data_IF_125682875777
#
_entry.id   IF_125682875777
#
_cell.length_a   1.000
_cell.length_b   1.000
_cell.length_c   1.000
_cell.angle_alpha   90.00
_cell.angle_beta   90.00
_cell.angle_gamma   90.00
#
_symmetry.space_group_name_H-M   'P 1'
#
loop_
_entity.id
_entity.type
_entity.pdbx_description
1 polymer ?
#
# COMPACT_ATOMS: atom_id res chain seq x y z
N UNK A 1 30.36 -16.39 -0.90
CA UNK A 1 29.85 -15.83 0.35
C UNK A 1 29.13 -14.84 0.22
N UNK A 2 28.15 -14.24 0.00
CA UNK A 2 26.89 -14.35 1.16
C UNK A 2 25.60 -14.66 0.84
N UNK A 3 24.65 -15.57 0.72
CA UNK A 3 23.15 -15.72 1.08
C UNK A 3 22.60 -15.10 1.58
N UNK A 4 22.01 -14.25 0.82
CA UNK A 4 20.55 -13.40 1.19
C UNK A 4 19.36 -13.90 0.78
N UNK A 5 18.55 -14.55 2.18
CA UNK A 5 17.13 -15.34 2.33
C UNK A 5 16.49 -13.96 1.80
N UNK A 6 16.01 -13.80 0.40
CA UNK A 6 14.46 -12.66 0.13
C UNK A 6 13.71 -13.81 0.39
N UNK A 7 13.30 -13.90 1.40
CA UNK A 7 11.52 -14.00 2.20
C UNK A 7 10.83 -13.06 0.99
N UNK A 8 10.79 -13.36 -0.89
CA UNK A 8 9.53 -13.23 -1.39
C UNK A 8 8.58 -14.44 -1.33
N UNK A 9 7.08 -13.19 -0.70
CA UNK A 9 6.01 -14.13 -1.36
C UNK A 9 6.04 -14.32 -2.75
N UNK A 10 5.72 -15.17 -3.22
CA UNK A 10 5.48 -15.12 -4.51
C UNK A 10 4.38 -16.08 -4.44
N UNK A 11 3.30 -15.38 -5.32
CA UNK A 11 2.58 -16.13 -5.19
C UNK A 11 2.34 -17.25 -6.79
N UNK A 12 3.85 -18.05 -6.90
CA UNK A 12 3.56 -19.08 -7.68
C UNK A 12 2.84 -19.69 -8.32
N UNK A 13 2.04 -20.06 -7.31
CA UNK A 13 1.32 -21.71 -7.15
C UNK A 13 -0.42 -21.86 -7.69
N UNK A 14 -1.07 -20.78 -8.49
CA UNK A 14 -2.11 -20.71 -8.90
C UNK A 14 -2.15 -21.27 -10.22
N UNK A 15 -1.49 -21.19 -11.21
CA UNK A 15 -1.11 -21.50 -12.68
C UNK A 15 -0.95 -23.15 -12.81
N UNK A 16 -1.38 -24.21 -12.78
CA UNK A 16 -1.83 -25.54 -13.38
C UNK A 16 -2.76 -26.05 -13.29
N UNK A 17 -3.08 -25.92 -14.90
CA UNK A 17 -3.63 -26.54 -15.85
C UNK A 17 -4.74 -26.12 -16.77
N UNK A 18 -3.99 -26.61 -18.16
CA UNK A 18 -4.35 -26.84 -19.65
C UNK A 18 -4.84 -25.68 -20.28
N UNK A 19 -4.34 -25.61 -21.59
CA UNK A 19 -4.30 -25.05 -22.96
C UNK A 19 -5.98 -24.77 -22.87
N UNK A 20 -6.84 -23.61 -23.89
CA UNK A 20 -7.00 -22.94 -24.90
C UNK A 20 -6.56 -21.96 -25.12
N UNK A 21 -6.69 -21.70 -26.56
CA UNK A 21 -5.86 -20.23 -27.07
C UNK A 21 -6.81 -19.55 -27.25
N UNK A 22 -6.85 -18.02 -26.61
CA UNK A 22 -7.84 -17.13 -26.96
C UNK A 22 -7.26 -15.36 -27.14
N UNK A 23 -6.83 -15.00 -27.76
CA UNK A 23 -6.54 -13.70 -27.79
C UNK A 23 -7.65 -12.70 -26.83
N UNK A 24 -6.80 -11.89 -25.98
CA UNK A 24 -6.83 -10.42 -25.10
C UNK A 24 -5.85 -10.29 -24.52
N UNK A 25 -5.29 -9.60 -25.47
CA UNK A 25 -4.01 -8.56 -24.28
C UNK A 25 -4.93 -7.84 -23.07
N UNK A 26 -5.34 -8.54 -22.55
CA UNK A 26 -5.46 -7.65 -21.26
C UNK A 26 -4.19 -8.26 -20.18
N UNK A 27 -3.64 -7.03 -20.15
CA UNK A 27 -2.39 -6.49 -19.71
C UNK A 27 -3.00 -6.63 -18.08
N UNK A 28 -2.88 -8.08 -17.86
CA UNK A 28 -3.13 -8.15 -16.29
C UNK A 28 -1.51 -7.41 -15.88
N UNK A 29 -0.99 -6.88 -15.78
CA UNK A 29 0.23 -6.37 -14.76
C UNK A 29 -0.34 -6.29 -13.37
N UNK A 30 0.56 -7.95 -13.10
CA UNK A 30 0.59 -8.29 -11.93
C UNK A 30 0.69 -6.96 -10.04
N UNK A 31 0.36 -7.58 -9.64
CA UNK A 31 -0.02 -6.78 -8.56
C UNK A 31 1.88 -6.65 -7.90
N UNK A 32 2.94 -7.07 -8.86
CA UNK A 32 4.19 -7.48 -8.24
C UNK A 32 5.21 -6.26 -8.37
N UNK A 33 4.68 -4.97 -9.25
CA UNK A 33 5.37 -3.87 -9.05
C UNK A 33 5.86 -2.55 -7.67
N UNK A 34 4.55 -2.87 -5.98
CA UNK A 34 4.49 -2.17 -5.39
C UNK A 34 4.55 -3.45 -4.23
N UNK A 35 5.23 -3.58 -3.94
CA UNK A 35 5.60 -3.94 -1.79
C UNK A 35 4.94 -3.10 -0.73
N UNK A 36 3.58 -3.17 -0.67
CA UNK A 36 3.14 -2.73 0.43
C UNK A 36 3.52 -2.41 1.69
N UNK A 37 4.09 -3.76 1.68
CA UNK A 37 5.30 -3.73 3.13
C UNK A 37 6.40 -2.50 3.34
N UNK A 38 7.23 -2.13 1.88
CA UNK A 38 8.20 -1.51 1.96
C UNK A 38 7.52 0.25 2.29
N UNK A 39 6.43 -0.18 1.36
CA UNK A 39 6.03 1.42 1.45
C UNK A 39 5.64 1.99 2.48
N UNK A 40 4.58 0.66 3.72
CA UNK A 40 4.64 1.20 4.93
C UNK A 40 5.66 1.47 6.02
N UNK A 41 6.85 0.50 5.37
CA UNK A 41 8.25 1.06 6.19
C UNK A 41 8.88 2.06 5.92
N UNK A 42 8.61 2.50 4.79
CA UNK A 42 9.19 3.72 4.49
C UNK A 42 8.19 5.27 4.84
N UNK A 43 7.11 4.89 4.95
CA UNK A 43 5.97 5.98 5.36
C UNK A 43 6.54 6.01 6.41
N UNK A 44 6.34 4.79 7.41
CA UNK A 44 6.43 4.99 8.70
C UNK A 44 8.53 5.87 9.42
N UNK A 45 9.06 4.80 8.75
CA UNK A 45 10.19 5.88 8.71
C UNK A 45 10.31 7.19 9.06
N UNK A 46 9.44 7.87 7.91
CA UNK A 46 9.66 9.21 8.08
C UNK A 46 8.48 9.95 8.91
N UNK A 47 7.52 9.56 9.41
CA UNK A 47 7.10 9.72 10.43
C UNK A 47 7.62 9.64 12.35
N UNK A 48 7.99 8.50 11.89
CA UNK A 48 9.36 8.45 12.99
C UNK A 48 10.62 9.64 13.86
N UNK A 49 11.02 9.68 12.08
CA UNK A 49 12.14 10.81 11.91
C UNK A 49 12.43 11.63 10.66
N UNK A 50 11.36 12.83 11.07
CA UNK A 50 11.92 13.42 9.81
C UNK A 50 12.34 14.30 10.26
N UNK A 51 13.60 14.20 8.85
CA UNK A 51 14.58 15.15 8.45
C UNK A 51 13.97 17.03 7.99
N UNK A 52 14.44 17.37 7.79
CA UNK A 52 14.56 18.94 7.51
C UNK A 52 15.06 18.82 6.19
N UNK A 53 14.33 18.00 5.38
CA UNK A 53 14.25 18.31 3.65
C UNK A 53 12.80 17.96 3.19
N UNK A 54 13.23 19.03 2.40
CA UNK A 54 11.39 19.27 1.48
C UNK A 54 11.47 17.68 0.82
N UNK A 55 12.25 17.31 0.05
CA UNK A 55 12.50 16.38 -0.78
C UNK A 55 11.99 14.91 -0.25
N UNK A 56 12.49 14.91 1.32
CA UNK A 56 11.74 13.94 1.97
C UNK A 56 10.19 13.69 2.05
N UNK A 57 9.66 15.24 2.52
CA UNK A 57 8.34 15.13 2.04
C UNK A 57 7.78 15.07 1.09
N UNK A 58 8.08 15.24 -0.12
CA UNK A 58 7.50 15.04 -1.20
C UNK A 58 7.70 13.29 -1.26
N UNK A 59 8.68 12.60 -0.97
CA UNK A 59 8.90 11.48 -1.19
C UNK A 59 7.71 10.41 -0.48
N UNK A 60 7.40 11.23 0.92
CA UNK A 60 6.70 10.89 1.77
C UNK A 60 5.04 11.18 1.01
N UNK A 61 4.68 12.04 0.61
CA UNK A 61 3.32 12.12 -0.12
C UNK A 61 3.24 11.22 -1.03
N UNK A 62 4.42 10.76 -2.16
CA UNK A 62 4.67 9.69 -3.19
C UNK A 62 4.10 8.71 -2.38
N UNK A 63 4.70 7.89 -1.47
CA UNK A 63 4.75 6.90 -0.81
C UNK A 63 3.44 6.34 -0.45
N UNK A 64 2.81 7.33 0.35
CA UNK A 64 1.56 7.64 0.89
C UNK A 64 0.42 7.46 -0.56
N UNK A 65 0.34 8.21 -1.61
CA UNK A 65 -0.38 8.06 -3.13
C UNK A 65 -0.03 6.40 -3.51
N UNK A 66 1.42 6.11 -3.89
CA UNK A 66 1.43 4.98 -4.33
C UNK A 66 0.65 3.72 -3.10
N UNK A 67 0.59 3.95 -2.21
CA UNK A 67 -0.22 2.93 -0.83
C UNK A 67 -1.43 2.96 -1.38
N UNK A 68 -2.36 4.19 -1.37
CA UNK A 68 -3.10 4.53 -1.60
C UNK A 68 -4.07 3.86 -2.82
N UNK A 69 -3.29 4.15 -4.03
CA UNK A 69 -3.26 3.24 -5.18
C UNK A 69 -3.51 1.88 -5.57
N UNK A 70 -2.26 1.47 -4.60
CA UNK A 70 -2.70 -0.26 -4.53
C UNK A 70 -3.91 -0.74 -3.88
N UNK A 71 -3.72 -0.04 -2.69
CA UNK A 71 -5.39 -0.63 -2.14
C UNK A 71 -6.35 -0.31 -2.79
N UNK A 72 -6.73 0.69 -3.83
CA UNK A 72 -7.85 1.15 -4.38
C UNK A 72 -7.74 -0.46 -5.33
N UNK A 73 -6.79 -0.36 -6.32
CA UNK A 73 -6.65 -1.80 -7.32
C UNK A 73 -7.37 -2.82 -6.46
N UNK A 74 -6.69 -3.17 -5.58
CA UNK A 74 -7.02 -4.09 -4.80
C UNK A 74 -8.29 -4.37 -4.16
N UNK A 75 -8.71 -3.49 -3.92
CA UNK A 75 -10.43 -3.59 -3.74
C UNK A 75 -11.23 -3.65 -5.08
N UNK A 76 -10.70 -3.23 -5.84
CA UNK A 76 -11.50 -3.29 -7.43
C UNK A 76 -11.62 -4.49 -7.69
N UNK A 77 -10.22 -5.02 -7.24
CA UNK A 77 -9.85 -6.44 -7.70
C UNK A 77 -10.53 -7.48 -6.93
N UNK A 78 -10.49 -7.23 -5.51
CA UNK A 78 -11.69 -8.02 -4.71
C UNK A 78 -13.55 -7.63 -4.91
N UNK A 79 -13.96 -6.88 -4.97
CA UNK A 79 -15.10 -6.57 -5.20
C UNK A 79 -15.95 -7.33 -6.66
N UNK A 80 -14.42 -7.48 -7.85
CA UNK A 80 -15.14 -8.13 -9.26
C UNK A 80 -14.76 -9.79 -8.81
N UNK A 81 -13.53 -10.08 -8.53
CA UNK A 81 -13.38 -11.38 -8.70
C UNK A 81 -13.37 -11.95 -6.70
N UNK A 82 -13.47 -12.32 -5.85
CA UNK A 82 -13.61 -12.29 -4.62
C UNK A 82 -12.64 -13.78 -4.37
N UNK A 83 -10.91 -13.07 -3.60
CA UNK A 83 -10.55 -14.22 -3.50
C UNK A 83 -10.12 -13.78 -2.21
N UNK A 84 -10.48 -14.84 -1.09
CA UNK A 84 -10.71 -14.84 0.13
C UNK A 84 -9.02 -14.90 0.96
N UNK A 85 -8.30 -16.24 0.19
CA UNK A 85 -6.59 -16.24 0.26
C UNK A 85 -5.90 -14.88 -0.22
N UNK A 86 -6.40 -14.23 -1.10
CA UNK A 86 -5.44 -12.91 -1.16
C UNK A 86 -5.77 -11.66 -0.37
N UNK A 87 -7.23 -11.77 0.14
CA UNK A 87 -7.57 -10.96 1.31
C UNK A 87 -6.90 -11.32 2.84
N UNK A 88 -6.96 -12.66 3.11
CA UNK A 88 -6.39 -13.15 4.04
C UNK A 88 -4.74 -12.47 4.20
N UNK A 89 -3.99 -13.07 3.24
CA UNK A 89 -2.69 -12.81 2.52
C UNK A 89 -2.31 -10.88 2.99
N UNK A 90 -3.25 -9.79 2.70
CA UNK A 90 -3.27 -8.82 2.66
C UNK A 90 -3.37 -8.04 4.02
N UNK A 91 -3.97 -9.09 5.03
CA UNK A 91 -4.90 -8.18 6.20
C UNK A 91 -4.05 -9.45 7.45
N UNK A 92 -3.48 -10.46 6.84
CA UNK A 92 -1.93 -10.60 8.05
C UNK A 92 -1.00 -9.93 8.15
N UNK A 93 -0.90 -8.94 7.37
CA UNK A 93 0.13 -7.70 7.61
C UNK A 93 -0.38 -6.09 7.52
N UNK A 94 -1.05 -5.91 8.89
CA UNK A 94 -1.60 -4.26 8.83
C UNK A 94 -0.86 -3.63 8.89
N UNK A 95 -0.74 -2.22 7.95
CA UNK A 95 -0.13 -1.17 7.49
C UNK A 95 0.27 -0.62 9.47
N UNK A 96 2.09 -0.24 9.68
CA UNK A 96 1.77 -0.07 10.91
C UNK A 96 1.97 1.60 10.94
N UNK A 97 2.21 2.26 9.55
CA UNK A 97 2.26 3.87 9.56
C UNK A 97 0.73 4.54 9.83
N UNK A 98 -0.34 3.45 9.66
CA UNK A 98 -2.15 4.06 10.01
C UNK A 98 -2.21 4.16 11.23
N UNK A 99 -1.10 3.66 12.15
CA UNK A 99 -1.64 3.47 13.86
C UNK A 99 -0.47 4.14 14.20
N UNK A 100 0.44 5.05 14.08
CA UNK A 100 1.36 5.76 13.99
C UNK A 100 0.62 7.25 14.35
N UNK A 101 0.82 7.77 15.77
CA UNK A 101 0.55 8.94 15.82
C UNK A 101 2.25 9.25 15.45
N UNK A 102 1.37 11.05 14.56
CA UNK A 102 2.54 11.88 13.82
C UNK A 102 1.49 13.35 14.57
N UNK A 103 3.16 14.41 13.82
CA UNK A 103 2.22 15.73 14.68
C UNK A 103 2.61 16.46 13.11
N UNK A 104 1.52 16.90 12.82
CA UNK A 104 1.62 17.72 11.44
C UNK A 104 1.84 18.84 11.52
N UNK A 105 2.28 19.76 12.95
CA UNK A 105 2.86 20.97 12.98
C UNK A 105 4.45 20.70 12.82
N UNK A 106 5.22 19.09 13.22
CA UNK A 106 6.38 18.93 12.98
C UNK A 106 6.49 18.44 11.53
N UNK A 107 6.17 17.49 11.11
CA UNK A 107 6.16 17.48 9.60
C UNK A 107 6.23 18.88 8.63
N UNK A 108 5.09 19.94 9.29
CA UNK A 108 5.06 21.04 8.23
C UNK A 108 6.34 21.45 8.20
N UNK A 109 6.72 21.94 9.62
CA UNK A 109 7.96 22.49 9.97
C UNK A 109 9.66 21.70 9.30
N UNK A 110 9.41 20.48 9.52
CA UNK A 110 10.34 19.38 8.92
C UNK A 110 10.75 19.68 7.55
N UNK A 111 8.91 19.79 6.52
CA UNK A 111 9.27 19.93 5.36
C UNK A 111 9.37 21.14 4.42
N UNK A 112 9.29 22.06 5.52
CA UNK A 112 9.11 23.42 4.77
C UNK A 112 7.28 23.37 4.11
N UNK A 113 6.37 22.58 3.94
CA UNK A 113 4.99 22.65 3.15
C UNK A 113 4.49 23.77 3.42
N UNK A 114 3.89 23.98 2.68
CA UNK A 114 2.32 24.72 2.57
C UNK A 114 1.59 24.12 3.74
N UNK A 115 0.27 25.18 3.49
CA UNK A 115 -0.77 24.97 4.36
C UNK A 115 -1.45 23.26 2.50
N UNK A 116 -1.11 23.73 1.83
CA UNK A 116 -2.42 23.05 0.71
C UNK A 116 -1.28 21.68 0.69
N UNK A 117 -0.09 21.77 1.19
CA UNK A 117 0.76 19.89 1.43
C UNK A 117 0.67 19.50 2.37
N UNK A 118 0.28 20.50 3.80
CA UNK A 118 -0.36 19.59 5.27
C UNK A 118 -1.26 19.17 4.97
N UNK A 119 -2.88 19.62 4.56
CA UNK A 119 -3.89 19.59 3.39
C UNK A 119 -4.34 18.01 2.85
N UNK A 120 -3.01 18.61 1.97
CA UNK A 120 -3.00 17.16 0.96
C UNK A 120 -2.45 16.01 1.18
N UNK A 121 -1.33 15.75 2.50
CA UNK A 121 -1.09 14.80 3.03
C UNK A 121 -1.91 14.22 3.85
N UNK A 122 -3.00 15.00 5.10
CA UNK A 122 -4.25 14.57 5.43
C UNK A 122 -5.20 13.41 4.56
N UNK A 123 -5.51 13.99 3.42
CA UNK A 123 -6.13 13.80 2.64
C UNK A 123 -5.62 12.28 1.65
N UNK A 124 -4.71 12.31 1.94
CA UNK A 124 -4.16 11.17 0.91
C UNK A 124 -4.41 9.72 2.26
N UNK A 125 -3.51 10.23 3.60
CA UNK A 125 -3.21 9.47 4.56
C UNK A 125 -4.67 8.77 4.97
N UNK A 126 -5.75 9.77 4.96
CA UNK A 126 -7.42 9.77 5.57
C UNK A 126 -7.92 8.42 4.69
N UNK A 127 -7.67 8.72 3.42
CA UNK A 127 -7.83 7.97 2.37
C UNK A 127 -7.51 6.58 2.52
N UNK A 128 -6.37 6.56 2.47
CA UNK A 128 -5.35 4.90 2.88
C UNK A 128 -6.11 4.30 3.62
N UNK A 129 -6.73 4.89 5.24
CA UNK A 129 -7.13 4.59 6.26
C UNK A 129 -8.31 3.92 5.67
N UNK A 130 -9.24 4.73 5.29
CA UNK A 130 -10.37 4.71 4.67
C UNK A 130 -10.27 2.70 3.84
N UNK A 131 -9.70 3.41 2.83
CA UNK A 131 -8.96 2.00 2.27
C UNK A 131 -8.77 0.38 2.74
N UNK A 132 -7.94 0.61 3.79
CA UNK A 132 -7.64 -0.04 4.73
C UNK A 132 -8.96 -0.90 5.75
N UNK A 133 -10.35 0.22 5.80
CA UNK A 133 -10.89 -0.58 6.84
C UNK A 133 -12.12 -1.28 5.60
N UNK A 134 -12.18 -0.57 4.55
CA UNK A 134 -12.64 -1.26 3.22
C UNK A 134 -12.29 -2.69 3.17
N UNK A 135 -10.96 -3.07 3.16
CA UNK A 135 -10.49 -4.39 3.25
C UNK A 135 -11.02 -5.19 4.64
N UNK A 136 -10.97 -4.63 5.60
CA UNK A 136 -11.58 -5.23 6.56
C UNK A 136 -12.99 -5.71 6.74
N UNK A 137 -13.99 -4.68 6.56
CA UNK A 137 -15.19 -4.84 6.39
C UNK A 137 -15.56 -5.95 4.90
N UNK A 138 -14.69 -6.13 4.08
CA UNK A 138 -14.93 -7.28 3.03
C UNK A 138 -14.90 -8.43 3.02
N UNK A 139 -14.10 -9.07 4.20
CA UNK A 139 -13.70 -10.53 4.99
C UNK A 139 -15.07 -10.79 5.64
N UNK A 140 -15.42 -9.25 6.65
CA UNK A 140 -16.81 -9.55 7.39
C UNK A 140 -18.16 -10.39 6.59
N UNK A 141 -18.16 -9.47 5.31
CA UNK A 141 -19.33 -9.76 4.37
C UNK A 141 -19.37 -10.79 4.17
N UNK A 142 -18.13 -11.36 3.43
CA UNK A 142 -17.82 -12.28 2.66
C UNK A 142 -17.53 -13.64 3.47
N UNK A 143 -17.04 -13.77 4.53
CA UNK A 143 -17.06 -15.02 5.41
C UNK A 143 -18.29 -15.29 6.15
#
# INVERSE_FOLDING_TARGET
CTTILIVSATLQDLNRTTTVTVNNTDSRAPFNDVNLYTLDQRILKTFQNPEHDGSQGQQLIKDLCDYKCFLEKMITHLEKDFNQKLLDIILSQPPQYIHFPYDNEQLKNAFSWSEDQTEYLDYVFESSFLLWKRLEQLREVKT
#
